data_IF_410250618929
#
_entry.id   IF_410250618929
#
_cell.length_a   1.000
_cell.length_b   1.000
_cell.length_c   1.000
_cell.angle_alpha   90.00
_cell.angle_beta   90.00
_cell.angle_gamma   90.00
#
_symmetry.space_group_name_H-M   'P 1'
#
loop_
_entity.id
_entity.type
_entity.pdbx_description
1 polymer ?
#
# COMPACT_ATOMS: atom_id res chain seq x y z
N UNK A 1 -12.62 18.17 -2.51
CA UNK A 1 -12.56 18.24 -0.82
C UNK A 1 -11.72 17.81 0.07
N UNK A 2 -11.69 18.67 1.29
CA UNK A 2 -10.43 18.20 2.27
C UNK A 2 -10.55 16.81 2.62
N UNK A 3 -11.73 16.88 3.13
CA UNK A 3 -12.07 15.79 4.29
C UNK A 3 -11.67 14.53 3.66
N UNK A 4 -11.59 14.32 2.05
CA UNK A 4 -12.27 12.98 1.55
C UNK A 4 -10.35 12.11 1.61
N UNK A 5 -9.34 13.08 1.28
CA UNK A 5 -7.97 13.09 1.41
C UNK A 5 -7.19 12.99 2.61
N UNK A 6 -7.47 13.75 3.71
CA UNK A 6 -7.16 13.72 4.86
C UNK A 6 -7.93 11.86 5.71
N UNK A 7 -8.98 11.68 4.97
CA UNK A 7 -10.18 10.25 5.67
C UNK A 7 -8.44 9.20 4.73
N UNK A 8 -8.82 9.29 4.05
CA UNK A 8 -7.81 8.17 3.33
C UNK A 8 -6.67 7.60 3.78
N UNK A 9 -5.67 9.38 3.50
CA UNK A 9 -4.68 9.21 4.30
C UNK A 9 -4.35 8.72 5.50
N UNK A 10 -5.75 8.86 6.30
CA UNK A 10 -5.47 8.32 8.28
C UNK A 10 -5.72 7.45 7.81
N UNK A 11 -6.92 7.08 7.60
CA UNK A 11 -7.01 5.41 7.41
C UNK A 11 -5.83 4.65 6.84
N UNK A 12 -5.32 5.03 5.82
CA UNK A 12 -4.36 3.81 5.03
C UNK A 12 -3.16 4.27 6.13
N UNK A 13 -2.64 4.93 7.11
CA UNK A 13 -1.90 5.45 7.96
C UNK A 13 -2.45 4.01 9.20
N UNK A 14 -3.58 4.29 9.42
CA UNK A 14 -4.10 3.41 10.59
C UNK A 14 -3.48 2.04 10.12
N UNK A 15 -3.91 1.56 9.03
CA UNK A 15 -3.55 0.37 8.35
C UNK A 15 -2.01 0.05 8.44
N UNK A 16 -1.08 0.86 8.19
CA UNK A 16 0.42 0.75 8.22
C UNK A 16 0.48 0.55 9.54
N UNK A 17 0.29 1.13 10.77
CA UNK A 17 0.31 0.69 12.07
C UNK A 17 0.14 -0.51 12.41
N UNK A 18 -0.84 -1.07 11.85
CA UNK A 18 -1.47 -2.40 12.40
C UNK A 18 -0.63 -3.48 11.75
N UNK A 19 0.19 -3.54 10.45
CA UNK A 19 0.92 -3.77 9.53
C UNK A 19 2.17 -3.59 10.14
N UNK A 20 3.02 -2.69 10.62
CA UNK A 20 3.75 -2.27 11.00
C UNK A 20 4.69 -2.93 12.58
N UNK A 21 3.70 -3.57 13.35
CA UNK A 21 3.24 -3.70 14.66
C UNK A 21 3.82 -5.37 14.32
N UNK A 22 2.95 -6.34 13.38
CA UNK A 22 2.92 -7.35 13.19
C UNK A 22 4.34 -7.78 12.10
N UNK A 23 4.59 -6.76 11.25
CA UNK A 23 6.12 -7.10 11.08
C UNK A 23 7.12 -6.74 12.14
N UNK A 24 7.10 -5.92 12.56
CA UNK A 24 8.22 -5.98 13.90
C UNK A 24 7.87 -7.05 14.85
N UNK A 25 6.90 -7.87 15.08
CA UNK A 25 6.91 -8.72 16.11
C UNK A 25 7.30 -10.03 15.66
N UNK A 26 7.35 -10.39 14.22
CA UNK A 26 7.12 -11.28 13.38
C UNK A 26 8.41 -11.14 12.29
N UNK A 27 8.85 -10.71 11.97
CA UNK A 27 9.97 -10.54 10.28
C UNK A 27 11.26 -9.49 11.02
N UNK A 28 11.74 -10.63 10.28
CA UNK A 28 13.87 -10.30 10.28
C UNK A 28 13.64 -8.44 10.04
N UNK A 29 13.18 -8.04 9.10
CA UNK A 29 13.27 -6.80 8.44
C UNK A 29 11.74 -6.13 8.42
N UNK A 30 11.31 -4.99 8.53
CA UNK A 30 10.49 -4.28 8.01
C UNK A 30 10.47 -3.52 6.47
N UNK A 31 11.62 -3.36 5.69
CA UNK A 31 12.09 -2.41 4.42
C UNK A 31 11.02 -2.86 3.78
N UNK A 32 10.18 -3.88 3.51
CA UNK A 32 8.92 -4.34 2.70
C UNK A 32 7.32 -3.45 3.07
N UNK A 33 7.68 -2.73 4.47
CA UNK A 33 6.28 -2.21 5.10
C UNK A 33 5.38 -1.14 3.98
N UNK A 34 6.13 -0.59 2.77
CA UNK A 34 5.80 0.47 1.98
C UNK A 34 4.70 -0.35 0.73
N UNK A 35 5.02 -1.82 0.61
CA UNK A 35 4.51 -2.54 -0.28
C UNK A 35 3.73 -3.49 0.17
N UNK A 36 3.24 -3.19 1.71
CA UNK A 36 2.33 -4.12 2.16
C UNK A 36 0.99 -3.93 2.09
N UNK A 37 0.81 -2.79 1.60
CA UNK A 37 -0.83 -2.85 1.16
C UNK A 37 -0.99 -1.94 -0.16
N UNK A 38 -1.41 -2.71 -1.22
CA UNK A 38 -1.58 -2.41 -2.28
C UNK A 38 -3.08 -1.13 -2.71
N UNK A 39 -3.15 -0.35 -3.15
CA UNK A 39 -4.45 0.28 -3.60
C UNK A 39 -5.30 -0.51 -4.95
N UNK A 40 -6.45 -1.25 -5.19
CA UNK A 40 -7.19 -1.77 -5.88
C UNK A 40 -8.27 -1.11 -6.04
N UNK A 41 -8.52 0.23 -5.63
CA UNK A 41 -9.60 1.27 -5.34
C UNK A 41 -9.93 1.50 -6.51
N UNK A 42 -9.33 1.82 -7.81
CA UNK A 42 -9.51 2.68 -8.92
C UNK A 42 -11.06 2.10 -9.21
N UNK A 43 -11.44 1.32 -9.69
CA UNK A 43 -12.74 0.71 -10.30
C UNK A 43 -14.03 0.86 -9.02
N UNK A 44 -13.75 1.07 -8.16
CA UNK A 44 -14.18 1.12 -6.74
C UNK A 44 -14.77 2.82 -6.81
N UNK A 45 -13.55 3.62 -7.20
CA UNK A 45 -14.06 5.17 -6.77
C UNK A 45 -15.77 5.81 -7.47
N UNK A 46 -16.19 6.51 -6.92
CA UNK A 46 -17.11 7.39 -7.54
C UNK A 46 -17.22 7.62 -8.80
N UNK A 47 -15.66 8.39 -9.45
CA UNK A 47 -15.59 8.82 -9.97
C UNK A 47 -13.82 9.19 -10.38
N UNK A 48 -13.52 9.22 -11.56
CA UNK A 48 -11.94 9.34 -11.72
C UNK A 48 -11.21 10.44 -10.95
N UNK A 49 -12.22 11.42 -10.59
CA UNK A 49 -11.10 12.55 -9.66
C UNK A 49 -11.23 12.07 -8.59
N UNK A 50 -12.18 11.20 -7.90
CA UNK A 50 -12.16 10.62 -6.41
C UNK A 50 -10.73 9.78 -6.21
N UNK A 51 -10.80 8.83 -7.31
CA UNK A 51 -9.72 7.77 -7.57
C UNK A 51 -8.27 8.83 -7.79
N UNK A 52 -7.79 9.27 -8.42
CA UNK A 52 -7.31 10.21 -8.13
C UNK A 52 -6.59 10.97 -6.57
N UNK A 53 -7.53 11.61 -5.78
CA UNK A 53 -7.35 12.18 -4.90
C UNK A 53 -6.96 11.17 -4.06
N UNK A 54 -7.88 10.20 -4.05
CA UNK A 54 -7.57 8.94 -2.76
C UNK A 54 -6.30 8.16 -2.91
N UNK A 55 -6.24 7.90 -4.75
CA UNK A 55 -5.07 7.19 -4.36
C UNK A 55 -3.85 8.00 -4.34
N UNK A 56 -3.80 9.52 -4.55
CA UNK A 56 -2.24 9.91 -4.19
C UNK A 56 -2.56 9.96 -2.81
N UNK A 57 -3.59 10.13 -1.58
CA UNK A 57 -3.96 10.23 -0.10
C UNK A 57 -3.42 9.10 0.53
N UNK A 58 -3.16 7.59 -0.67
CA UNK A 58 -2.88 6.33 0.01
C UNK A 58 -1.36 6.47 0.06
N UNK A 59 -0.74 7.27 -1.70
CA UNK A 59 0.54 6.94 -1.41
C UNK A 59 1.11 7.99 -0.50
N UNK A 60 0.63 8.37 0.48
CA UNK A 60 1.52 9.02 1.25
C UNK A 60 2.36 7.84 2.20
N UNK A 61 1.52 6.94 2.40
CA UNK A 61 1.97 5.85 3.56
C UNK A 61 2.87 4.52 2.90
N UNK A 62 2.02 3.77 1.56
CA UNK A 62 2.68 3.22 1.00
C UNK A 62 2.63 3.86 -0.45
N UNK A 63 3.40 2.32 -1.63
CA UNK A 63 3.89 2.31 -2.53
C UNK A 63 3.49 1.99 -3.71
N UNK A 64 2.62 0.77 -2.68
CA UNK A 64 1.68 0.04 -4.11
C UNK A 64 0.80 0.67 -3.99
N UNK A 65 0.11 0.80 -5.87
CA UNK A 65 -1.33 1.31 -6.33
C UNK A 65 -1.36 0.43 -8.25
N UNK A 66 -2.64 0.12 -8.17
CA UNK A 66 -2.84 0.31 -9.46
C UNK A 66 -3.81 1.50 -9.95
N UNK A 67 -4.26 1.97 -9.61
CA UNK A 67 -5.22 3.33 -9.40
C UNK A 67 -4.35 4.56 -10.15
N UNK A 68 -3.77 4.32 -11.36
CA UNK A 68 -2.81 4.96 -11.66
C UNK A 68 -3.43 6.52 -12.07
N UNK A 69 -4.50 6.74 -11.63
CA UNK A 69 -4.97 8.03 -11.66
C UNK A 69 -4.32 9.38 -10.21
N UNK A 70 -3.98 8.33 -9.06
CA UNK A 70 -3.50 8.85 -8.47
C UNK A 70 -1.81 9.57 -8.56
N UNK A 71 -1.16 8.50 -9.73
CA UNK A 71 0.40 9.40 -10.04
C UNK A 71 0.33 10.52 -10.48
N UNK A 72 -0.61 10.69 -11.62
CA UNK A 72 -1.12 11.90 -12.26
C UNK A 72 -1.14 13.24 -11.30
N UNK A 73 -2.05 12.97 -10.19
CA UNK A 73 -2.26 13.72 -9.52
C UNK A 73 -1.26 14.49 -8.36
N UNK A 74 0.02 13.35 -7.96
CA UNK A 74 0.91 13.66 -7.55
C UNK A 74 2.15 14.25 -8.02
N UNK A 75 1.88 13.87 -9.44
CA UNK A 75 2.94 14.54 -10.38
C UNK A 75 2.80 15.77 -10.85
N UNK A 76 1.78 15.83 -11.05
CA UNK A 76 1.22 17.38 -11.30
C UNK A 76 1.03 18.38 -10.32
N UNK A 77 1.03 18.36 -8.56
CA UNK A 77 0.31 19.12 -7.44
C UNK A 77 1.92 18.83 -6.10
N UNK A 78 2.21 17.71 -6.48
CA UNK A 78 3.41 17.66 -5.69
C UNK A 78 4.65 16.63 -5.68
N UNK A 79 4.53 17.69 -7.20
CA UNK A 79 6.25 17.25 -7.79
C UNK A 79 6.70 16.17 -7.35
N UNK A 80 5.99 15.10 -7.62
CA UNK A 80 6.63 13.68 -7.55
C UNK A 80 6.51 12.79 -8.93
N UNK A 81 7.71 13.06 -9.74
CA UNK A 81 8.02 11.98 -11.19
C UNK A 81 7.36 10.49 -10.91
N UNK A 82 7.51 9.89 -10.01
CA UNK A 82 7.06 8.78 -9.89
C UNK A 82 6.95 8.55 -8.27
N UNK A 83 5.90 8.39 -7.60
CA UNK A 83 5.05 8.51 -6.74
C UNK A 83 4.72 7.14 -6.59
N UNK A 84 4.29 6.19 -6.95
CA UNK A 84 4.07 4.56 -6.66
C UNK A 84 4.80 3.50 -8.03
N UNK A 85 4.41 2.21 -7.68
CA UNK A 85 4.60 1.73 -8.22
C UNK A 85 3.53 0.21 -8.24
N UNK A 86 3.73 -0.87 -9.09
CA UNK A 86 2.94 -1.49 -9.78
C UNK A 86 4.07 -3.19 -10.12
N UNK A 87 3.40 -4.20 -10.08
CA UNK A 87 3.83 -5.13 -11.00
C UNK A 87 3.12 -6.08 -11.77
N UNK A 88 3.44 -6.86 -12.68
CA UNK A 88 2.29 -7.66 -13.57
C UNK A 88 1.39 -8.41 -12.70
N UNK A 89 0.41 -8.31 -13.05
CA UNK A 89 -0.95 -9.25 -12.45
C UNK A 89 -1.82 -10.02 -13.18
N UNK A 90 -2.31 -10.95 -12.98
CA UNK A 90 -3.37 -11.02 -13.65
C UNK A 90 -4.85 -11.12 -12.60
N UNK A 91 -5.97 -11.40 -13.58
CA UNK A 91 -7.31 -11.04 -13.35
C UNK A 91 -7.84 -11.93 -13.82
N UNK A 92 -9.24 -13.05 -13.24
CA UNK A 92 -9.93 -13.66 -13.49
C UNK A 92 -10.09 -13.94 -15.33
N UNK A 93 -10.22 -12.76 -15.82
CA UNK A 93 -10.00 -13.18 -17.03
C UNK A 93 -8.83 -13.67 -18.06
N UNK A 94 -8.04 -13.02 -17.85
CA UNK A 94 -6.53 -13.87 -18.43
C UNK A 94 -6.42 -15.00 -17.49
N UNK A 95 -7.05 -15.77 -16.64
CA UNK A 95 -7.41 -17.10 -16.41
C UNK A 95 -7.91 -17.78 -17.11
N UNK A 96 -9.16 -17.26 -17.07
CA UNK A 96 -10.79 -18.37 -17.36
C UNK A 96 -11.08 -18.65 -18.69
N UNK A 97 -10.26 -17.66 -19.58
CA UNK A 97 -9.72 -17.78 -20.95
C UNK A 97 -9.69 -19.10 -21.67
N UNK A 98 -8.34 -19.89 -21.03
CA UNK A 98 -8.02 -21.08 -20.92
C UNK A 98 -8.87 -22.13 -20.62
N UNK A 99 -10.08 -22.02 -20.24
CA UNK A 99 -10.79 -22.89 -19.63
C UNK A 99 -10.23 -23.37 -18.42
N UNK A 100 -11.22 -24.29 -17.38
CA UNK A 100 -10.96 -24.92 -16.13
C UNK A 100 -9.84 -25.68 -16.75
N UNK A 101 -9.98 -26.80 -17.73
CA UNK A 101 -9.20 -27.66 -18.04
C UNK A 101 -7.51 -27.21 -18.67
N UNK A 102 -7.44 -25.33 -19.15
CA UNK A 102 -5.97 -25.03 -18.85
C UNK A 102 -5.90 -23.97 -17.87
N UNK A 103 -6.03 -23.90 -17.07
CA UNK A 103 -5.92 -23.15 -15.63
C UNK A 103 -4.00 -23.38 -15.41
N UNK A 104 -3.63 -24.57 -15.40
CA UNK A 104 -2.30 -24.75 -15.13
C UNK A 104 -1.59 -23.83 -16.66
N UNK A 105 -1.62 -23.99 -17.52
CA UNK A 105 -1.49 -23.49 -18.74
C UNK A 105 -1.15 -22.27 -18.85
N UNK A 106 -2.47 -21.60 -18.91
CA UNK A 106 -2.45 -19.88 -18.39
C UNK A 106 -1.48 -19.66 -17.12
N UNK A 107 -1.12 -20.17 -16.25
CA UNK A 107 -0.64 -19.96 -15.22
C UNK A 107 1.09 -20.18 -15.82
N UNK A 108 1.63 -20.75 -16.61
CA UNK A 108 2.53 -21.09 -16.88
C UNK A 108 2.43 -20.23 -18.04
N UNK A 109 1.79 -20.04 -19.00
CA UNK A 109 2.07 -18.40 -19.77
C UNK A 109 2.39 -17.46 -19.24
N UNK A 110 1.94 -16.52 -18.43
CA UNK A 110 2.19 -15.53 -17.46
C UNK A 110 3.76 -15.57 -16.57
N UNK A 111 4.12 -17.14 -16.34
CA UNK A 111 5.56 -17.00 -15.75
C UNK A 111 6.61 -16.93 -17.24
N UNK A 112 6.24 -17.36 -18.54
CA UNK A 112 6.93 -17.56 -19.41
C UNK A 112 6.98 -15.76 -20.32
N UNK A 113 5.74 -15.06 -19.91
CA UNK A 113 5.60 -13.61 -20.34
C UNK A 113 6.48 -12.74 -19.07
N UNK A 114 6.45 -13.07 -17.99
CA UNK A 114 6.97 -12.25 -17.04
C UNK A 114 8.22 -13.37 -16.30
N UNK A 115 9.46 -13.36 -16.60
CA UNK A 115 10.10 -14.51 -15.96
C UNK A 115 10.62 -13.81 -15.15
N UNK A 116 11.33 -12.38 -15.35
CA UNK A 116 11.79 -11.49 -14.35
C UNK A 116 11.08 -10.70 -13.55
N UNK A 117 11.44 -10.34 -12.62
CA UNK A 117 10.59 -9.34 -11.60
C UNK A 117 9.21 -10.00 -10.70
N UNK A 118 8.29 -9.60 -9.99
CA UNK A 118 7.53 -9.91 -8.92
C UNK A 118 6.20 -10.60 -10.17
N UNK A 119 5.46 -11.23 -9.63
CA UNK A 119 4.20 -11.48 -10.66
C UNK A 119 2.90 -12.00 -9.68
N UNK A 120 2.03 -11.38 -9.75
CA UNK A 120 1.08 -11.41 -8.81
C UNK A 120 -0.08 -12.79 -9.93
N UNK A 121 -0.79 -13.78 -9.55
CA UNK A 121 -1.18 -14.60 -10.02
C UNK A 121 -2.66 -15.21 -8.90
N UNK A 122 -3.63 -14.59 -9.62
CA UNK A 122 -5.14 -15.16 -9.07
C UNK A 122 -5.58 -16.74 -9.02
N UNK A 123 -5.72 -16.66 -8.38
CA UNK A 123 -5.49 -18.79 -7.85
C UNK A 123 -6.75 -19.06 -7.07
N UNK A 124 -8.00 -18.70 -7.46
CA UNK A 124 -9.26 -18.80 -7.27
C UNK A 124 -10.08 -18.82 -7.67
N UNK A 125 -9.65 -19.10 -9.31
CA UNK A 125 -10.88 -19.12 -10.72
C UNK A 125 -11.61 -20.40 -10.27
N UNK A 126 -11.02 -21.59 -9.97
CA UNK A 126 -12.13 -22.58 -9.45
C UNK A 126 -11.95 -23.23 -8.11
N UNK A 127 -10.81 -23.16 -8.24
CA UNK A 127 -10.36 -23.86 -6.41
C UNK A 127 -9.39 -23.84 -6.48
N UNK A 128 -8.57 -22.80 -5.35
CA UNK A 128 -7.83 -22.43 -4.48
C UNK A 128 -6.77 -23.22 -3.96
N UNK A 129 -7.28 -24.07 -3.47
CA UNK A 129 -6.76 -25.27 -2.88
C UNK A 129 -6.02 -26.42 -3.74
N UNK A 130 -6.88 -26.53 -4.65
CA UNK A 130 -5.91 -27.46 -5.83
C UNK A 130 -4.79 -27.05 -6.89
N UNK A 131 -5.16 -25.48 -6.83
CA UNK A 131 -4.41 -24.72 -7.55
C UNK A 131 -3.01 -24.33 -6.78
N UNK A 132 -3.23 -24.33 -5.23
CA UNK A 132 -2.02 -24.44 -4.84
C UNK A 132 -1.27 -25.79 -4.68
N UNK A 133 -1.73 -26.86 -4.38
CA UNK A 133 -1.27 -27.62 -3.56
C UNK A 133 -0.94 -28.70 -5.08
N UNK A 134 -2.06 -28.55 -6.29
CA UNK A 134 -1.17 -29.48 -7.25
C UNK A 134 -0.96 -28.77 -8.43
N UNK A 135 -1.02 -27.34 -8.77
CA UNK A 135 -0.69 -26.92 -9.95
C UNK A 135 0.76 -25.94 -9.67
N UNK A 136 0.79 -25.16 -8.38
CA UNK A 136 1.91 -24.46 -8.28
C UNK A 136 2.17 -25.56 -7.26
N UNK A 137 1.96 -26.12 -6.73
CA UNK A 137 2.74 -27.09 -5.51
C UNK A 137 3.66 -28.64 -6.34
N UNK A 138 3.32 -28.63 -7.78
CA UNK A 138 3.43 -30.16 -8.23
C UNK A 138 3.74 -29.74 -9.41
N UNK A 139 2.98 -29.54 -10.16
CA UNK A 139 3.02 -29.23 -11.60
C UNK A 139 4.24 -27.85 -12.56
N UNK A 140 3.62 -26.78 -11.59
CA UNK A 140 4.72 -25.67 -11.96
C UNK A 140 5.46 -25.55 -10.67
N UNK A 141 5.62 -26.73 -10.31
CA UNK A 141 6.77 -25.90 -8.79
C UNK A 141 7.84 -25.82 -9.54
N UNK A 142 9.02 -26.52 -10.60
CA UNK A 142 9.84 -26.37 -10.95
C UNK A 142 10.25 -24.84 -11.58
N UNK A 143 8.78 -24.24 -12.22
CA UNK A 143 9.15 -23.30 -12.66
C UNK A 143 9.01 -21.86 -11.16
N UNK A 144 8.16 -22.16 -10.59
CA UNK A 144 8.32 -21.46 -9.37
C UNK A 144 9.62 -21.42 -8.51
N UNK A 145 10.46 -22.71 -8.63
CA UNK A 145 11.78 -22.37 -7.71
C UNK A 145 12.82 -21.92 -8.39
N UNK A 146 12.96 -21.67 -9.56
CA UNK A 146 13.48 -21.12 -10.68
C UNK A 146 13.82 -19.55 -10.76
N UNK A 147 12.59 -19.18 -9.89
CA UNK A 147 12.38 -17.57 -10.22
C UNK A 147 12.97 -17.17 -8.88
N UNK A 148 14.15 -17.77 -7.81
CA UNK A 148 15.23 -17.53 -7.27
C UNK A 148 16.09 -16.45 -7.85
N UNK A 149 16.14 -15.71 -7.19
CA UNK A 149 16.92 -14.52 -7.68
C UNK A 149 16.56 -14.02 -9.07
N UNK A 150 15.36 -14.28 -9.59
CA UNK A 150 14.92 -13.25 -10.26
C UNK A 150 13.49 -12.64 -10.39
N UNK A 151 12.87 -12.70 -9.49
CA UNK A 151 11.85 -12.69 -8.45
C UNK A 151 10.87 -13.53 -7.69
N UNK A 152 9.45 -13.21 -7.39
CA UNK A 152 8.47 -14.02 -6.77
C UNK A 152 7.56 -13.59 -7.51
N UNK A 153 6.62 -15.05 -7.07
CA UNK A 153 5.34 -15.32 -7.19
C UNK A 153 4.58 -14.72 -5.83
N UNK A 154 3.45 -13.74 -6.53
CA UNK A 154 2.55 -13.48 -5.21
C UNK A 154 1.12 -14.68 -5.80
N UNK A 155 0.92 -15.56 -4.78
CA UNK A 155 -0.62 -16.43 -4.97
C UNK A 155 -1.40 -15.59 -4.43
N UNK A 156 -2.42 -15.15 -5.81
CA UNK A 156 -3.48 -14.15 -4.94
C UNK A 156 -4.91 -15.18 -5.11
N UNK A 157 -5.63 -15.88 -3.55
CA UNK A 157 -6.39 -16.09 -3.36
C UNK A 157 -7.66 -14.63 -3.24
N UNK A 158 -8.84 -14.40 -3.78
CA UNK A 158 -9.85 -13.44 -3.99
C UNK A 158 -11.10 -13.56 -3.78
N UNK A 159 -11.83 -14.73 -2.98
CA UNK A 159 -12.48 -15.14 -2.69
C UNK A 159 -12.92 -16.07 -1.44
N UNK A 160 -13.83 -16.13 -0.42
CA UNK A 160 -14.37 -17.07 0.68
C UNK A 160 -13.85 -15.95 1.75
N UNK A 161 -14.17 -16.95 3.27
CA UNK A 161 -13.28 -16.32 4.40
C UNK A 161 -11.33 -16.26 4.55
N UNK A 162 -11.01 -15.46 4.69
CA UNK A 162 -9.54 -15.20 5.26
C UNK A 162 -8.73 -16.66 5.50
N UNK A 163 -8.46 -17.10 3.90
CA UNK A 163 -7.89 -18.74 4.23
C UNK A 163 -6.46 -18.47 3.92
N UNK A 164 -5.67 -17.34 4.28
CA UNK A 164 -4.46 -17.22 4.02
C UNK A 164 -3.41 -18.05 4.92
N UNK A 165 -3.77 -18.57 6.25
CA UNK A 165 -3.17 -19.77 6.92
C UNK A 165 -3.41 -21.10 6.17
N UNK A 166 -4.50 -21.80 5.71
CA UNK A 166 -4.54 -22.61 4.58
C UNK A 166 -3.84 -22.95 3.78
N UNK A 167 -3.44 -21.65 2.84
CA UNK A 167 -3.00 -21.39 1.78
C UNK A 167 -1.08 -21.88 2.48
N UNK A 168 -0.95 -20.78 3.43
CA UNK A 168 0.12 -21.31 3.74
C UNK A 168 0.67 -22.38 4.14
N UNK A 169 -0.16 -23.11 4.94
CA UNK A 169 0.34 -24.38 5.32
C UNK A 169 0.28 -25.14 4.09
N UNK A 170 -0.79 -24.94 2.57
CA UNK A 170 -0.21 -25.85 1.66
C UNK A 170 0.94 -25.67 0.84
N UNK A 171 0.98 -24.51 0.66
CA UNK A 171 2.88 -24.01 0.44
C UNK A 171 3.79 -24.44 1.12
N UNK A 172 3.54 -24.86 2.52
CA UNK A 172 4.72 -25.33 3.50
C UNK A 172 4.81 -26.62 3.15
N UNK A 173 3.84 -27.64 2.74
CA UNK A 173 3.97 -28.90 2.27
C UNK A 173 4.61 -29.29 0.68
N UNK A 174 5.15 -28.18 0.14
CA UNK A 174 5.49 -28.09 -1.56
C UNK A 174 6.72 -27.60 -1.33
N UNK A 175 6.56 -26.67 -0.66
CA UNK A 175 8.41 -25.80 -1.25
C UNK A 175 8.59 -25.64 0.59
N UNK A 176 10.34 -25.42 0.36
CA UNK A 176 10.95 -25.15 1.38
C UNK A 176 10.75 -24.19 2.58
N UNK A 177 10.44 -24.16 3.99
CA UNK A 177 10.28 -23.39 4.75
C UNK A 177 11.40 -23.02 5.54
N UNK A 178 11.94 -21.91 6.17
CA UNK A 178 12.71 -21.65 6.87
C UNK A 178 12.10 -20.42 8.22
N UNK A 179 12.80 -20.61 9.33
CA UNK A 179 12.28 -20.23 10.64
C UNK A 179 13.23 -19.49 10.48
N UNK A 180 12.16 -17.71 11.24
CA UNK A 180 13.41 -16.68 10.73
C UNK A 180 13.90 -16.56 12.73
N UNK A 181 14.77 -15.32 12.87
CA UNK A 181 15.25 -15.33 13.77
C UNK A 181 14.55 -14.70 14.91
N UNK A 182 13.17 -14.83 15.07
CA UNK A 182 11.77 -14.52 15.80
C UNK A 182 11.02 -15.69 16.27
N UNK A 183 11.68 -16.50 15.46
CA UNK A 183 10.64 -18.23 15.57
C UNK A 183 9.07 -18.17 14.67
N UNK A 184 9.05 -17.59 13.58
CA UNK A 184 8.17 -17.78 12.85
C UNK A 184 8.48 -18.27 11.58
N UNK A 185 7.98 -18.95 10.35
CA UNK A 185 7.98 -19.74 9.63
C UNK A 185 8.03 -18.36 8.35
N UNK A 186 9.06 -18.96 7.45
CA UNK A 186 8.72 -17.96 6.11
C UNK A 186 9.02 -18.89 4.99
N UNK A 187 8.31 -18.27 4.03
CA UNK A 187 7.94 -18.87 2.90
C UNK A 187 9.30 -18.27 2.04
N UNK A 188 10.34 -18.98 1.11
CA UNK A 188 11.03 -18.86 0.40
C UNK A 188 10.68 -17.40 -0.61
N UNK A 189 11.88 -16.85 -0.63
CA UNK A 189 12.31 -15.42 -1.41
C UNK A 189 11.69 -15.15 -2.32
N UNK A 190 11.26 -16.05 -3.18
CA UNK A 190 10.55 -16.09 -4.30
C UNK A 190 9.07 -16.23 -4.66
N UNK A 191 8.76 -16.87 -3.44
CA UNK A 191 6.80 -16.82 -3.28
C UNK A 191 6.02 -16.11 -1.84
N UNK A 192 5.41 -15.88 -2.31
CA UNK A 192 4.49 -14.73 -1.32
C UNK A 192 2.70 -14.95 -1.48
N UNK A 193 2.52 -14.56 -1.00
CA UNK A 193 0.74 -14.69 -0.93
C UNK A 193 -0.26 -13.24 -0.63
N UNK A 194 -0.52 -13.06 -1.16
CA UNK A 194 -1.57 -11.58 -1.02
C UNK A 194 -2.97 -11.76 -0.99
N UNK A 195 -3.80 -11.20 -0.38
CA UNK A 195 -5.25 -11.36 -0.07
C UNK A 195 -6.05 -9.97 -0.35
N UNK A 196 -6.42 -10.20 -1.66
CA UNK A 196 -7.37 -8.91 -2.09
C UNK A 196 -8.57 -8.57 -2.01
N UNK A 197 -9.36 -9.36 -1.70
CA UNK A 197 -10.73 -9.50 -1.47
C UNK A 197 -11.13 -9.07 0.16
N UNK A 198 -12.23 -8.41 0.13
CA UNK A 198 -12.71 -8.10 2.01
C UNK A 198 -11.84 -7.00 2.44
N UNK A 199 -10.32 -6.83 2.18
CA UNK A 199 -9.56 -6.06 2.89
C UNK A 199 -10.06 -4.68 3.12
N UNK A 200 -10.27 -4.78 4.73
CA UNK A 200 -10.42 -3.37 5.38
C UNK A 200 -10.14 -2.82 6.61
N UNK A 201 -9.61 -2.26 7.43
CA UNK A 201 -8.86 -1.89 8.72
C UNK A 201 -9.07 -2.81 9.63
N UNK A 202 -10.59 -3.71 10.19
CA UNK A 202 -10.52 -4.73 10.72
C UNK A 202 -9.98 -6.16 10.37
N UNK A 203 -10.38 -6.27 9.09
CA UNK A 203 -9.91 -7.43 8.28
C UNK A 203 -8.27 -7.59 8.67
N UNK A 204 -7.25 -6.80 8.31
CA UNK A 204 -6.13 -6.54 8.27
C UNK A 204 -5.62 -7.59 9.87
N UNK A 205 -5.92 -6.95 10.82
CA UNK A 205 -6.33 -7.33 11.93
C UNK A 205 -6.52 -8.64 12.37
N UNK A 206 -7.30 -9.11 12.43
CA UNK A 206 -7.38 -10.55 12.29
C UNK A 206 -6.72 -10.94 11.24
N UNK A 207 -6.37 -10.95 10.00
CA UNK A 207 -5.75 -12.19 9.34
C UNK A 207 -4.04 -11.99 9.88
N UNK A 208 -3.63 -10.90 10.58
CA UNK A 208 -2.14 -10.93 10.74
C UNK A 208 -2.03 -11.66 12.10
N UNK A 209 -3.45 -11.89 13.32
CA UNK A 209 -3.31 -11.95 14.24
C UNK A 209 -3.40 -13.81 13.86
N UNK A 210 -4.56 -14.11 12.94
CA UNK A 210 -4.23 -16.00 12.62
C UNK A 210 -3.02 -16.42 12.41
N UNK A 211 -2.63 -15.29 11.07
CA UNK A 211 -1.27 -15.63 10.65
C UNK A 211 0.14 -15.69 11.69
N UNK A 212 -0.02 -14.79 12.70
CA UNK A 212 0.81 -14.74 13.68
C UNK A 212 0.59 -16.10 15.03
N UNK A 213 -0.81 -16.27 15.34
CA UNK A 213 -0.84 -17.52 16.53
C UNK A 213 -0.44 -18.23 15.90
N UNK A 214 -0.81 -18.63 14.17
CA UNK A 214 0.20 -19.79 13.47
C UNK A 214 1.35 -19.96 13.61
N UNK A 215 2.37 -19.23 13.93
CA UNK A 215 3.70 -19.08 13.90
C UNK A 215 4.07 -18.79 12.18
N UNK A 216 3.21 -18.09 11.52
CA UNK A 216 3.95 -17.69 10.26
C UNK A 216 4.18 -16.20 10.37
N UNK A 217 4.96 -15.91 9.78
CA UNK A 217 5.56 -14.33 9.94
C UNK A 217 4.54 -13.41 8.75
N UNK A 218 4.58 -11.83 9.43
CA UNK A 218 3.31 -11.66 8.85
C UNK A 218 4.44 -11.05 7.24
N UNK A 219 5.90 -11.24 7.08
CA UNK A 219 6.47 -11.23 5.69
C UNK A 219 6.06 -11.93 4.38
N UNK A 220 5.31 -13.08 4.95
CA UNK A 220 4.91 -14.00 3.83
C UNK A 220 3.54 -13.45 3.27
N UNK A 221 2.82 -12.18 3.94
CA UNK A 221 1.45 -11.58 3.10
C UNK A 221 1.64 -10.12 3.00
N UNK A 222 0.90 -9.69 1.58
CA UNK A 222 1.01 -8.58 0.94
C UNK A 222 -1.14 -8.43 0.50
N UNK A 223 -1.35 -7.36 1.45
CA UNK A 223 -2.80 -6.84 1.33
C UNK A 223 -2.70 -5.93 0.24
N UNK A 224 -4.14 -6.25 -0.61
CA UNK A 224 -4.73 -5.41 -1.74
C UNK A 224 -5.79 -4.82 -0.81
N UNK A 225 -6.63 -3.51 -1.04
CA UNK A 225 -7.79 -2.96 -0.21
C UNK A 225 -8.14 -2.13 -1.71
N UNK A 226 -9.00 -2.05 -1.62
CA UNK A 226 -10.14 -1.51 -3.05
C UNK A 226 -11.38 -0.51 -2.57
N UNK A 227 -12.56 -1.29 -2.48
CA UNK A 227 -13.52 0.27 -1.73
C UNK A 227 -13.56 0.51 -0.56
N UNK A 228 -13.08 0.08 0.42
CA UNK A 228 -13.06 0.17 1.79
C UNK A 228 -11.65 0.91 1.86
N UNK A 229 -10.93 0.86 1.04
CA UNK A 229 -9.62 2.15 1.46
C UNK A 229 -10.33 3.77 0.31
N UNK A 230 -10.88 3.60 -0.31
CA UNK A 230 -11.51 4.53 -1.54
C UNK A 230 -12.26 5.27 -1.17
N UNK A 231 -13.59 4.85 -1.14
CA UNK A 231 -14.90 4.37 -0.97
C UNK A 231 -16.03 4.13 0.30
N UNK A 232 -15.67 3.50 1.12
CA UNK A 232 -16.25 3.47 2.06
C UNK A 232 -15.94 4.16 3.30
N UNK A 233 -16.41 5.48 3.00
CA UNK A 233 -15.69 6.09 4.17
C UNK A 233 -16.79 7.73 3.67
N UNK A 234 -16.72 8.45 4.95
CA UNK A 234 -17.22 10.01 4.70
C UNK A 234 -16.61 10.77 5.58
N UNK A 235 -16.97 12.18 5.34
CA UNK A 235 -16.61 13.42 6.13
C UNK A 235 -17.05 13.14 8.01
N UNK A 236 -18.20 12.25 7.96
CA UNK A 236 -18.42 12.13 9.64
C UNK A 236 -17.56 11.28 10.02
N UNK A 237 -16.78 10.06 9.05
CA UNK A 237 -15.53 9.44 9.73
C UNK A 237 -14.54 9.92 10.24
N UNK A 238 -14.18 11.18 9.97
CA UNK A 238 -13.29 12.07 11.16
C UNK A 238 -13.77 13.26 11.26
N UNK A 239 -15.36 12.98 11.80
CA UNK A 239 -15.93 14.63 11.67
C UNK A 239 -15.56 15.75 11.33
N UNK A 240 -15.24 15.90 10.08
CA UNK A 240 -14.47 17.16 9.20
C UNK A 240 -15.40 17.71 8.84
N UNK A 241 -15.02 19.37 9.69
CA UNK A 241 -15.93 20.65 9.89
C UNK A 241 -15.75 21.89 9.60
N UNK A 242 -16.04 22.59 8.89
CA UNK A 242 -15.31 23.87 8.85
C UNK A 242 -16.94 24.81 9.67
N UNK A 243 -16.62 25.70 10.51
CA UNK A 243 -17.13 26.56 11.49
C UNK A 243 -16.28 28.25 11.30
N UNK A 244 -17.05 29.25 11.42
CA UNK A 244 -16.44 30.42 11.40
C UNK A 244 -16.69 30.64 13.51
N UNK A 245 -15.24 31.37 13.50
CA UNK A 245 -14.66 31.28 15.32
C UNK A 245 -14.85 32.78 15.57
N UNK A 246 -14.69 33.65 14.43
CA UNK A 246 -14.45 34.80 14.79
C UNK A 246 -14.82 35.74 13.79
N UNK A 247 -15.74 37.34 14.33
CA UNK A 247 -16.09 37.90 13.07
C UNK A 247 -15.45 39.56 13.93
N UNK A 248 -15.42 40.59 12.61
CA UNK A 248 -15.44 41.96 13.18
C UNK A 248 -16.84 42.49 12.38
N UNK A 249 -17.56 42.98 12.78
CA UNK A 249 -18.72 44.29 13.17
C UNK A 249 -18.40 45.49 13.62
N UNK A 250 -18.68 46.16 11.96
CA UNK A 250 -18.32 47.80 13.35
C UNK A 250 -17.11 48.13 13.59
N UNK A 251 -16.02 47.17 13.15
CA UNK A 251 -14.49 47.18 13.53
C UNK A 251 -14.63 46.86 14.85
N UNK A 252 -15.23 46.30 15.44
CA UNK A 252 -15.49 45.29 16.93
C UNK A 252 -15.15 43.83 16.62
N UNK A 253 -14.25 43.19 17.22
CA UNK A 253 -13.64 41.91 17.32
C UNK A 253 -15.11 41.10 17.97
N UNK A 254 -15.58 40.17 17.60
CA UNK A 254 -16.56 38.96 17.98
C UNK A 254 -15.95 37.93 17.76
N UNK A 255 -16.26 36.79 19.03
CA UNK A 255 -15.95 35.50 19.12
C UNK A 255 -17.29 34.73 18.70
N UNK A 256 -17.30 33.73 17.74
CA UNK A 256 -18.67 33.19 17.44
C UNK A 256 -18.64 31.71 17.64
N UNK A 257 -19.47 30.96 18.47
CA UNK A 257 -19.33 29.35 17.97
C UNK A 257 -20.85 29.11 18.14
N UNK A 258 -21.28 27.48 18.16
CA UNK A 258 -22.26 27.38 18.13
C UNK A 258 -21.86 26.35 19.70
N UNK A 259 -23.46 25.79 20.15
CA UNK A 259 -23.03 25.20 21.36
C UNK A 259 -24.94 24.77 21.11
N UNK A 260 -25.22 23.74 20.40
CA UNK A 260 -26.35 23.22 20.89
C UNK A 260 -26.51 22.33 21.70
N UNK A 261 -28.07 22.44 22.60
CA UNK A 261 -28.20 21.90 24.45
C UNK A 261 -28.80 20.33 23.93
N UNK A 262 -28.56 19.95 22.54
CA UNK A 262 -29.10 18.24 22.46
C UNK A 262 -27.86 17.70 22.00
N UNK A 263 -26.62 18.19 22.02
CA UNK A 263 -25.44 17.49 21.11
C UNK A 263 -24.32 18.41 21.74
N UNK A 264 -23.91 18.61 23.00
CA UNK A 264 -22.72 18.98 23.34
C UNK A 264 -21.25 18.45 22.61
N UNK A 265 -21.06 17.50 21.93
CA UNK A 265 -20.57 17.12 21.54
C UNK A 265 -19.97 17.70 19.79
N UNK A 266 -21.06 18.78 19.58
CA UNK A 266 -21.54 19.52 18.20
C UNK A 266 -20.58 20.81 18.63
N UNK A 267 -20.05 21.18 20.23
CA UNK A 267 -19.46 22.43 20.56
C UNK A 267 -18.54 23.43 19.91
N UNK A 268 -18.38 24.09 19.24
CA UNK A 268 -17.17 24.68 18.37
C UNK A 268 -16.76 25.63 19.59
N UNK A 269 -14.84 25.65 18.42
CA UNK A 269 -14.15 26.20 19.23
C UNK A 269 -14.74 28.16 18.81
N UNK A 270 -14.42 28.88 19.84
CA UNK A 270 -14.53 30.13 19.69
C UNK A 270 -12.99 31.31 19.33
N UNK A 271 -12.95 32.57 18.60
CA UNK A 271 -12.13 33.23 18.44
C UNK A 271 -10.93 33.12 17.26
N UNK A 272 -9.84 33.58 17.47
CA UNK A 272 -8.89 33.86 16.56
C UNK A 272 -8.10 32.35 17.00
N UNK A 273 -7.67 31.04 16.22
CA UNK A 273 -7.15 30.46 16.74
C UNK A 273 -5.44 29.89 16.31
N UNK A 274 -4.67 29.46 17.11
CA UNK A 274 -3.45 28.62 16.74
C UNK A 274 -3.39 27.52 16.89
N UNK A 275 -2.42 26.66 16.17
CA UNK A 275 -2.38 25.66 17.14
C UNK A 275 -0.66 25.30 17.59
N UNK A 276 -0.72 24.85 19.35
CA UNK A 276 0.72 24.46 19.67
C UNK A 276 1.06 23.30 19.75
N UNK A 277 2.52 23.10 20.11
CA UNK A 277 2.97 21.99 20.44
C UNK A 277 3.63 22.26 21.89
N UNK A 278 3.23 21.13 22.40
CA UNK A 278 3.05 21.02 24.16
C UNK A 278 5.02 20.97 24.23
N UNK A 279 5.30 20.77 23.79
CA UNK A 279 6.80 20.19 24.30
C UNK A 279 7.94 21.55 24.29
N UNK A 280 7.52 22.28 23.46
CA UNK A 280 8.94 23.07 22.47
C UNK A 280 8.32 24.69 22.79
N UNK A 281 7.45 24.88 23.43
CA UNK A 281 7.13 25.89 24.40
C UNK A 281 7.07 27.48 23.11
N UNK A 282 6.59 27.06 21.78
CA UNK A 282 6.69 27.75 20.65
C UNK A 282 5.84 27.45 19.68
N UNK A 283 5.51 28.68 18.66
CA UNK A 283 4.73 29.64 18.12
C UNK A 283 3.71 29.09 17.29
N UNK A 284 2.59 29.07 16.72
CA UNK A 284 1.13 28.77 16.02
C UNK A 284 2.23 28.18 14.90
N UNK A 285 1.81 26.66 14.96
CA UNK A 285 2.33 25.89 13.59
C UNK A 285 1.81 26.12 12.42
N UNK A 286 -0.12 26.77 12.64
CA UNK A 286 -0.43 26.65 11.34
C UNK A 286 0.27 28.35 10.48
N UNK A 287 0.57 28.06 8.88
CA UNK A 287 1.09 28.45 8.28
C UNK A 287 0.54 29.19 7.15
N UNK A 288 0.54 30.32 6.59
CA UNK A 288 -0.20 30.92 5.67
C UNK A 288 -0.42 30.03 4.51
N UNK A 289 -0.58 29.60 4.02
CA UNK A 289 -0.19 28.92 2.59
C UNK A 289 -0.95 29.20 1.50
N UNK A 290 -1.54 30.39 1.27
CA UNK A 290 -3.01 30.54 0.51
C UNK A 290 -2.71 31.95 0.95
N UNK A 291 -2.94 33.40 -0.06
CA UNK A 291 -3.22 34.25 0.22
C UNK A 291 -3.84 34.94 -0.96
N UNK A 292 -4.95 36.31 -1.09
CA UNK A 292 -5.26 36.80 -2.32
C UNK A 292 -5.11 36.36 -3.77
N UNK A 293 -5.43 35.20 -3.73
CA UNK A 293 -4.88 34.21 -5.13
C UNK A 293 -3.72 33.59 -5.46
N UNK A 294 -3.29 33.41 -4.19
CA UNK A 294 -1.99 32.78 -4.66
C UNK A 294 -1.34 31.68 -3.55
N UNK A 295 -1.24 30.72 -4.32
CA UNK A 295 -0.07 29.90 -3.30
C UNK A 295 0.79 30.22 -2.76
N UNK A 296 1.34 30.00 -1.34
CA UNK A 296 2.71 31.09 -0.93
C UNK A 296 3.59 29.86 0.04
N UNK A 297 3.04 28.42 -0.05
CA UNK A 297 3.63 27.63 0.45
C UNK A 297 3.48 26.37 -0.37
N UNK A 298 3.97 25.71 -1.01
CA UNK A 298 4.11 24.37 -1.91
C UNK A 298 4.82 23.31 -1.11
N UNK A 299 4.46 21.98 -0.73
CA UNK A 299 4.92 20.87 -0.86
C UNK A 299 5.06 19.48 -1.09
N UNK A 300 6.12 19.59 -1.20
CA UNK A 300 6.75 17.88 -2.48
C UNK A 300 5.64 16.89 -0.92
N UNK A 301 5.79 15.50 -2.09
CA UNK A 301 4.79 14.65 -1.75
C UNK A 301 5.99 13.81 -0.42
N UNK A 302 7.47 14.02 -0.91
CA UNK A 302 8.65 13.33 -0.03
C UNK A 302 8.63 14.20 1.47
N UNK A 303 8.03 15.40 1.34
CA UNK A 303 8.59 16.08 2.77
C UNK A 303 6.83 15.73 3.38
N UNK A 304 6.02 15.60 2.56
CA UNK A 304 4.74 14.84 3.22
C UNK A 304 4.83 13.68 3.71
N UNK A 305 5.18 12.48 3.00
CA UNK A 305 6.01 11.13 3.19
C UNK A 305 6.38 11.34 4.83
N UNK A 306 7.58 12.40 4.95
CA UNK A 306 8.80 12.07 6.22
C UNK A 306 7.99 12.30 7.03
N UNK A 307 7.05 14.03 6.84
CA UNK A 307 6.22 14.15 7.97
C UNK A 307 5.14 12.67 8.33
N UNK A 308 4.49 12.17 7.89
CA UNK A 308 3.47 11.13 8.38
C UNK A 308 4.16 9.98 8.71
N UNK A 309 5.51 9.73 8.57
CA UNK A 309 6.01 8.17 8.76
C UNK A 309 6.12 8.28 9.53
N UNK A 310 5.69 6.51 9.97
CA UNK A 310 5.74 6.19 11.49
C UNK A 310 7.09 6.11 12.14
N UNK A 311 7.20 6.58 13.54
CA UNK A 311 8.35 6.67 14.09
C UNK A 311 9.07 5.17 13.85
N UNK A 312 8.44 4.11 14.08
CA UNK A 312 9.33 2.31 14.32
C UNK A 312 9.73 2.55 12.88
N UNK A 313 9.23 2.88 11.88
CA UNK A 313 9.86 2.57 10.46
C UNK A 313 11.33 3.68 9.94
N UNK A 314 10.84 4.99 10.72
CA UNK A 314 12.14 6.17 11.03
C UNK A 314 13.22 6.02 11.67
N UNK A 315 12.96 5.10 13.23
CA UNK A 315 13.94 4.53 13.76
C UNK A 315 14.63 3.18 13.31
N UNK A 316 13.99 2.82 12.26
CA UNK A 316 14.77 1.14 11.56
C UNK A 316 15.36 1.87 10.74
N UNK A 317 15.02 2.15 9.81
CA UNK A 317 15.71 3.12 8.78
C UNK A 317 17.34 3.83 9.68
N UNK A 318 16.88 4.72 10.44
CA UNK A 318 18.16 5.12 11.28
C UNK A 318 19.12 4.04 11.68
N UNK A 319 18.73 3.06 11.94
CA UNK A 319 19.52 1.76 12.71
C UNK A 319 20.46 0.78 11.65
N UNK A 320 19.64 1.02 10.48
CA UNK A 320 20.27 0.18 9.02
C UNK A 320 21.17 0.91 8.51
N UNK A 321 21.00 2.15 8.42
CA UNK A 321 22.04 3.20 8.25
C UNK A 321 23.07 3.31 8.71
N UNK A 322 23.10 3.43 10.15
CA UNK A 322 23.99 3.62 11.20
C UNK A 322 25.04 2.30 11.04
N UNK A 323 24.63 0.86 10.85
CA UNK A 323 24.95 -0.50 10.64
C UNK A 323 25.85 -0.53 9.38
N UNK A 324 25.13 0.06 8.12
CA UNK A 324 25.63 0.14 6.96
C UNK A 324 27.41 0.95 7.37
N UNK A 325 26.87 1.81 7.76
CA UNK A 325 28.15 2.83 8.02
C UNK A 325 29.15 2.28 9.74
N UNK A 326 28.88 1.54 10.13
CA UNK A 326 29.61 1.11 11.32
C UNK A 326 30.68 -0.16 10.48
N UNK A 327 29.82 -0.96 9.44
CA UNK A 327 29.93 -1.46 8.21
C UNK A 327 31.25 -1.01 7.47
N UNK A 328 31.06 0.19 6.98
CA UNK A 328 31.91 0.66 5.69
C UNK A 328 33.02 1.27 6.90
N UNK A 329 32.85 1.65 8.07
CA UNK A 329 33.91 2.13 8.86
C UNK A 329 35.36 1.03 9.38
N UNK A 330 34.40 -0.49 9.59
CA UNK A 330 35.39 -1.52 9.55
C UNK A 330 35.84 -2.44 8.62
N UNK A 331 35.19 -1.94 7.09
CA UNK A 331 35.36 -2.52 5.96
C UNK A 331 36.18 -1.51 5.15
N UNK A 332 36.46 -0.50 5.34
CA UNK A 332 37.56 0.78 4.71
C UNK A 332 38.70 0.32 4.21
N UNK A 333 39.19 -1.27 3.70
CA UNK A 333 39.56 -1.70 3.30
C UNK A 333 39.69 -2.47 1.28
N UNK A 334 38.25 -2.41 0.93
CA UNK A 334 37.89 -3.10 -0.38
C UNK A 334 35.96 -2.23 -0.93
N UNK A 335 36.90 -1.45 -1.59
CA UNK A 335 35.66 -0.70 -2.40
C UNK A 335 34.56 -1.64 -3.39
N UNK A 336 33.42 -1.38 -3.26
CA UNK A 336 32.58 -2.71 -4.11
C UNK A 336 31.37 -0.87 -4.77
N UNK A 337 31.21 -1.06 -5.94
CA UNK A 337 30.11 -0.06 -6.63
C UNK A 337 29.37 -0.88 -6.86
N UNK A 338 27.35 -0.53 -6.18
CA UNK A 338 26.01 -0.94 -6.35
C UNK A 338 25.72 0.13 -7.33
N UNK A 339 24.79 -1.54 -8.05
CA UNK A 339 24.06 -0.80 -9.34
C UNK A 339 22.68 0.23 -9.30
N UNK A 340 22.48 0.17 -10.05
CA UNK A 340 21.66 1.41 -10.51
C UNK A 340 19.95 0.89 -10.35
N UNK A 341 18.86 1.35 -10.43
CA UNK A 341 17.65 0.86 -9.90
C UNK A 341 16.93 1.21 -11.89
N UNK A 342 16.08 0.00 -12.16
CA UNK A 342 15.93 -0.25 -13.63
C UNK A 342 14.11 -0.15 -13.32
N UNK A 343 13.93 0.81 -14.53
CA UNK A 343 12.47 1.07 -14.43
C UNK A 343 11.49 0.51 -15.37
N UNK A 344 10.50 0.04 -14.77
CA UNK A 344 9.31 -0.99 -15.10
C UNK A 344 8.05 -0.25 -16.04
N UNK A 345 8.41 -0.42 -17.51
CA UNK A 345 7.06 -0.57 -17.93
C UNK A 345 5.61 -0.94 -17.84
N UNK A 346 4.48 -0.43 -17.38
CA UNK A 346 3.15 -1.10 -16.96
C UNK A 346 2.14 -1.05 -18.86
N UNK A 347 2.29 -2.61 -19.16
CA UNK A 347 2.09 -3.16 -20.78
C UNK A 347 0.20 -3.36 -20.17
N UNK A 348 -0.75 -2.81 -20.21
CA UNK A 348 -2.05 -3.18 -20.20
C UNK A 348 -2.47 -4.22 -21.47
N UNK A 349 -2.50 -5.22 -21.30
CA UNK A 349 -2.83 -5.95 -22.77
C UNK A 349 -4.43 -6.64 -22.81
N UNK A 350 -4.59 -5.52 -23.71
CA UNK A 350 -6.12 -5.68 -24.66
C UNK A 350 -5.68 -6.30 -25.94
N UNK A 351 -5.72 -7.18 -25.86
CA UNK A 351 -5.95 -8.34 -26.95
C UNK A 351 -7.63 -7.95 -28.30
N UNK A 352 -6.90 -7.09 -28.71
CA UNK A 352 -7.72 -6.97 -30.22
C UNK A 352 -7.01 -7.48 -31.14
N UNK A 353 -7.89 -8.95 -31.56
CA UNK A 353 -7.31 -9.06 -32.95
C UNK A 353 -7.54 -8.51 -34.61
N UNK A 354 -6.55 -7.52 -34.30
CA UNK A 354 -6.45 -7.16 -36.37
C UNK A 354 -5.06 -6.34 -35.96
N UNK A 355 -4.25 -6.64 -37.20
CA UNK A 355 -3.06 -6.04 -37.91
C UNK A 355 -2.48 -4.80 -37.14
N UNK A 356 -1.21 -4.90 -37.18
CA UNK A 356 0.34 -4.17 -37.35
C UNK A 356 -0.24 -3.01 -37.70
N UNK A 357 0.44 -1.71 -36.72
CA UNK A 357 1.14 -0.54 -37.36
C UNK A 357 0.58 0.43 -36.92
N UNK A 358 1.21 0.97 -35.56
CA UNK A 358 1.51 2.29 -35.65
C UNK A 358 2.41 2.30 -34.17
N UNK A 359 3.65 2.51 -33.84
CA UNK A 359 3.86 2.62 -32.38
C UNK A 359 4.46 4.31 -32.91
N UNK A 360 2.90 4.97 -31.91
CA UNK A 360 3.22 6.06 -31.36
C UNK A 360 3.71 6.61 -30.26
N UNK A 361 4.90 7.17 -29.48
CA UNK A 361 5.78 7.64 -28.58
C UNK A 361 4.88 8.45 -28.10
N UNK A 362 4.44 8.14 -26.68
CA UNK A 362 4.46 9.50 -25.57
C UNK A 362 5.03 8.42 -23.87
#
# INVERSE_FOLDING_TARGET
QVWYPMTVCTNSRAQKLIIARYLHETADSIDGIHFKLHDFGYRGSSSVESASIGGAAHLVNFYGTDTIAGLQLCKKYYAAEMAGFSIPAAEHSTITTWKKSGESAAYLNILEQFPDGSVSVVSDSYDVFHAVSNIWGVELRQYVVDRANKGCIVIRPDSGDPSQVVVLNLLAEKFPIVTNSKGYRLLPSYLRVMQGDGICYESIGKILDAVTCNKWSADNIVFGTGGALLQKLDRDTQKCAFKCSHVVINGESRDVWKSPTTDAGKQSKQGRLTLEKREDGSFDILVTVFENGRLLVDYSLEEIRDRAELAIVKEYKRKVVNAEATVRTVNGCFETRFLKPVILVVIIGAYSSRNSDALLSI
#
